data_IF_135100246221
#
_entry.id   IF_135100246221
#
_cell.length_a   1.000
_cell.length_b   1.000
_cell.length_c   1.000
_cell.angle_alpha   90.00
_cell.angle_beta   90.00
_cell.angle_gamma   90.00
#
_symmetry.space_group_name_H-M   'P 1'
#
loop_
_entity.id
_entity.type
_entity.pdbx_description
1 polymer ?
#
# COMPACT_ATOMS: atom_id res chain seq x y z
N UNK A 1 -10.91 -25.27 -22.11
CA UNK A 1 -9.64 -25.21 -22.58
C UNK A 1 -9.19 -26.09 -21.22
N UNK A 2 -7.77 -27.08 -21.88
CA UNK A 2 -6.98 -27.60 -21.42
C UNK A 2 -6.47 -26.99 -19.93
N UNK A 3 -6.37 -27.63 -18.45
CA UNK A 3 -5.02 -26.82 -17.57
C UNK A 3 -4.11 -27.06 -18.66
N UNK A 4 -3.11 -25.99 -17.72
CA UNK A 4 -1.98 -26.35 -18.17
C UNK A 4 -1.60 -26.13 -19.68
N UNK A 5 -2.40 -25.18 -20.59
CA UNK A 5 -2.20 -25.10 -22.13
C UNK A 5 -1.49 -23.51 -22.20
N UNK A 6 -0.29 -23.35 -22.89
CA UNK A 6 0.36 -22.08 -22.97
C UNK A 6 0.36 -22.08 -24.77
N UNK A 7 -0.37 -20.78 -25.06
CA UNK A 7 -0.75 -20.92 -26.66
C UNK A 7 0.92 -19.36 -26.70
N UNK A 8 1.69 -20.18 -27.71
CA UNK A 8 2.36 -18.59 -28.53
C UNK A 8 2.87 -18.43 -28.99
N UNK A 9 2.54 -17.16 -29.44
CA UNK A 9 2.35 -16.88 -30.87
C UNK A 9 3.50 -16.96 -31.44
N UNK A 10 3.65 -17.02 -32.75
CA UNK A 10 4.94 -17.05 -33.51
C UNK A 10 5.62 -16.04 -34.11
N UNK A 11 5.36 -14.84 -33.33
CA UNK A 11 6.38 -13.43 -33.79
C UNK A 11 7.82 -13.30 -33.18
N UNK A 12 8.57 -13.11 -34.43
CA UNK A 12 9.94 -12.85 -33.62
C UNK A 12 10.38 -12.06 -34.55
N UNK A 13 10.88 -11.07 -33.72
CA UNK A 13 11.86 -9.71 -34.40
C UNK A 13 13.18 -9.91 -33.40
N UNK A 14 14.27 -9.93 -33.98
CA UNK A 14 15.66 -9.41 -33.79
C UNK A 14 16.23 -8.08 -33.91
N UNK A 15 16.57 -7.11 -32.71
CA UNK A 15 17.10 -6.30 -32.51
C UNK A 15 18.88 -6.10 -32.36
N UNK A 16 19.51 -5.64 -33.04
CA UNK A 16 20.99 -5.41 -32.49
C UNK A 16 21.14 -4.56 -31.61
N UNK A 17 21.89 -4.75 -31.09
CA UNK A 17 22.22 -3.96 -28.81
C UNK A 17 22.95 -2.56 -29.06
N UNK A 18 23.26 -2.30 -30.05
CA UNK A 18 23.89 -0.85 -30.35
C UNK A 18 22.84 0.03 -31.25
N UNK A 19 21.52 -0.35 -31.62
CA UNK A 19 20.35 -0.06 -32.45
C UNK A 19 20.00 0.56 -31.34
N UNK A 20 19.32 -0.34 -30.31
CA UNK A 20 18.74 -0.14 -29.33
C UNK A 20 19.21 0.82 -28.50
N UNK A 21 20.66 0.76 -28.11
CA UNK A 21 21.10 2.03 -27.03
C UNK A 21 21.36 2.88 -27.95
N UNK A 22 21.45 3.38 -29.82
CA UNK A 22 21.58 4.44 -29.59
C UNK A 22 19.74 5.01 -30.03
N UNK A 23 18.70 4.37 -29.99
CA UNK A 23 17.21 4.92 -29.91
C UNK A 23 17.29 5.21 -28.17
N UNK A 24 17.83 4.76 -27.14
CA UNK A 24 17.55 4.99 -25.55
C UNK A 24 18.41 6.50 -25.46
N UNK A 25 19.69 6.57 -26.46
CA UNK A 25 20.11 7.71 -26.05
C UNK A 25 19.65 8.83 -27.19
N UNK A 26 19.12 8.24 -27.95
CA UNK A 26 18.23 10.16 -28.97
C UNK A 26 17.10 9.96 -28.11
N UNK A 27 16.05 9.00 -27.32
CA UNK A 27 15.11 9.03 -26.21
C UNK A 27 15.29 10.13 -25.29
N UNK A 28 16.79 10.40 -24.77
CA UNK A 28 17.28 10.90 -23.82
C UNK A 28 17.71 11.98 -23.59
N UNK A 29 18.61 12.45 -25.16
CA UNK A 29 18.87 13.31 -25.29
C UNK A 29 18.41 14.27 -25.91
N UNK A 30 17.75 13.84 -26.97
CA UNK A 30 16.48 14.68 -27.85
C UNK A 30 15.08 14.95 -27.66
N UNK A 31 14.50 14.49 -26.57
CA UNK A 31 13.43 14.84 -26.07
C UNK A 31 12.90 16.17 -26.41
N UNK A 32 12.04 16.52 -27.11
CA UNK A 32 11.28 18.13 -27.29
C UNK A 32 10.29 18.10 -26.61
N UNK A 33 9.91 19.30 -25.63
CA UNK A 33 8.64 19.62 -24.94
C UNK A 33 8.03 20.47 -25.38
N UNK A 34 6.94 20.60 -25.91
CA UNK A 34 6.19 22.07 -26.49
C UNK A 34 5.38 22.46 -24.93
N UNK A 35 5.35 24.12 -25.03
CA UNK A 35 4.79 24.89 -23.79
C UNK A 35 4.07 25.73 -24.64
N UNK A 36 2.95 25.73 -25.33
CA UNK A 36 1.85 26.30 -25.53
C UNK A 36 2.21 26.63 -26.87
N UNK A 37 2.73 27.75 -27.34
CA UNK A 37 3.66 27.40 -29.03
C UNK A 37 5.53 27.46 -29.49
N UNK A 38 5.90 27.10 -28.18
CA UNK A 38 7.21 27.13 -27.84
C UNK A 38 7.43 25.78 -28.04
N UNK A 39 8.77 25.38 -28.42
CA UNK A 39 9.39 24.20 -28.48
C UNK A 39 10.50 24.41 -27.50
N UNK A 40 10.76 23.01 -26.69
CA UNK A 40 12.14 23.68 -25.44
C UNK A 40 12.71 22.16 -25.46
N UNK A 41 13.82 21.96 -25.78
CA UNK A 41 14.50 20.43 -25.31
C UNK A 41 15.03 20.60 -23.38
N UNK A 42 14.77 19.50 -23.61
CA UNK A 42 15.44 18.90 -22.00
C UNK A 42 16.62 18.66 -22.23
N UNK A 43 17.49 19.27 -21.30
CA UNK A 43 18.88 18.76 -21.35
C UNK A 43 18.94 18.20 -19.99
N UNK A 44 18.54 18.23 -18.86
CA UNK A 44 18.96 17.71 -17.48
C UNK A 44 17.83 16.78 -17.20
N UNK A 45 18.12 15.49 -16.69
CA UNK A 45 17.35 14.43 -16.46
C UNK A 45 17.12 13.41 -17.63
N UNK A 46 16.00 12.51 -16.86
CA UNK A 46 15.63 11.72 -17.72
C UNK A 46 13.75 12.49 -18.08
N UNK A 47 13.14 12.39 -19.51
CA UNK A 47 11.86 12.58 -19.56
C UNK A 47 10.92 12.00 -18.81
N UNK A 48 10.39 12.62 -18.14
CA UNK A 48 9.63 12.59 -16.81
C UNK A 48 7.98 12.53 -17.38
N UNK A 49 7.41 10.88 -17.36
CA UNK A 49 6.55 10.02 -18.10
C UNK A 49 6.98 9.11 -19.31
N UNK A 50 8.54 9.19 -19.36
CA UNK A 50 9.02 8.22 -20.30
C UNK A 50 8.92 6.63 -20.01
N UNK A 51 8.68 5.69 -20.49
CA UNK A 51 8.51 4.12 -20.35
C UNK A 51 9.72 3.75 -19.54
N UNK A 52 10.91 4.25 -20.06
CA UNK A 52 12.53 4.08 -19.40
C UNK A 52 12.31 4.43 -18.48
N UNK A 53 12.17 5.79 -17.67
CA UNK A 53 12.37 6.23 -16.69
C UNK A 53 12.80 5.94 -15.48
N UNK A 54 11.90 4.58 -14.93
CA UNK A 54 12.01 4.00 -13.60
C UNK A 54 13.17 2.75 -13.82
N UNK A 55 13.26 2.60 -15.30
CA UNK A 55 14.35 1.53 -15.66
C UNK A 55 15.81 1.89 -15.37
N UNK A 56 16.14 3.19 -15.96
CA UNK A 56 16.88 4.04 -16.08
C UNK A 56 17.57 4.26 -14.81
N UNK A 57 16.59 5.18 -13.92
CA UNK A 57 16.89 5.12 -12.78
C UNK A 57 17.03 4.29 -11.39
N UNK A 58 16.57 3.10 -12.01
CA UNK A 58 16.81 2.07 -10.94
C UNK A 58 18.26 1.29 -11.33
N UNK A 59 18.76 1.11 -12.70
CA UNK A 59 19.73 0.99 -13.35
C UNK A 59 21.23 1.80 -12.34
N UNK A 60 20.91 2.96 -12.63
CA UNK A 60 21.87 4.08 -11.89
C UNK A 60 22.22 3.88 -10.69
N UNK A 61 21.30 4.16 -9.68
CA UNK A 61 20.76 3.60 -8.11
C UNK A 61 21.62 2.33 -8.13
N UNK A 62 21.30 1.83 -8.84
CA UNK A 62 21.68 0.29 -8.64
C UNK A 62 23.25 0.06 -8.78
N UNK A 63 23.81 0.84 -9.50
CA UNK A 63 25.40 1.31 -9.77
C UNK A 63 25.74 1.71 -8.51
N UNK A 64 25.34 2.91 -7.89
CA UNK A 64 25.75 3.88 -6.54
C UNK A 64 25.04 2.73 -5.23
N UNK A 65 24.68 1.88 -4.98
CA UNK A 65 24.25 1.23 -3.81
C UNK A 65 25.72 0.07 -4.12
N UNK A 66 26.07 -0.12 -5.23
CA UNK A 66 27.03 -1.26 -5.71
C UNK A 66 28.22 -0.94 -4.99
N UNK A 67 28.05 0.79 -5.79
CA UNK A 67 29.92 1.41 -5.47
C UNK A 67 30.18 1.74 -4.33
N UNK A 68 28.88 2.48 -4.07
CA UNK A 68 29.19 4.05 -2.74
C UNK A 68 28.44 3.21 -1.70
N UNK A 69 27.83 2.57 -1.63
CA UNK A 69 27.17 1.92 -0.35
C UNK A 69 27.03 0.80 -0.28
N UNK A 70 28.64 0.33 -0.52
CA UNK A 70 28.81 -1.16 -0.53
C UNK A 70 29.03 -1.87 0.79
N UNK A 71 29.26 -1.12 1.82
CA UNK A 71 29.71 -1.14 3.09
C UNK A 71 28.21 -1.35 3.90
N UNK A 72 27.28 -1.52 3.44
CA UNK A 72 25.97 -1.65 3.88
C UNK A 72 25.43 -3.38 3.66
N UNK A 73 26.59 -3.80 3.01
CA UNK A 73 26.50 -5.22 1.86
C UNK A 73 26.78 -6.30 2.96
N UNK A 74 25.66 -6.49 4.38
CA UNK A 74 26.32 -6.86 5.58
C UNK A 74 25.19 -7.50 6.15
N UNK A 75 25.33 -8.88 7.01
CA UNK A 75 24.48 -9.49 7.61
C UNK A 75 23.33 -9.02 8.43
N UNK A 76 23.99 -7.60 9.01
CA UNK A 76 23.28 -6.85 10.39
C UNK A 76 22.77 -5.17 9.56
N UNK A 77 22.17 -5.51 7.85
CA UNK A 77 21.80 -4.79 7.58
C UNK A 77 20.66 -4.98 5.98
N UNK A 78 20.33 -4.28 6.17
CA UNK A 78 18.89 -4.46 4.80
C UNK A 78 18.81 -2.57 4.54
N UNK A 79 19.32 -2.64 3.23
CA UNK A 79 18.81 -0.99 2.21
C UNK A 79 17.69 -1.85 1.24
N UNK A 80 16.37 -1.20 1.59
CA UNK A 80 15.86 -1.23 0.21
C UNK A 80 15.48 -0.02 -0.53
N UNK A 81 15.21 -0.05 -1.91
CA UNK A 81 15.09 0.98 -2.20
C UNK A 81 13.88 1.08 -3.60
N UNK A 82 13.06 2.06 -3.35
CA UNK A 82 11.92 2.50 -4.41
C UNK A 82 12.21 3.81 -5.41
N UNK A 83 12.95 3.36 -6.35
CA UNK A 83 13.28 4.12 -7.46
C UNK A 83 14.26 5.44 -6.81
N UNK A 84 13.76 6.57 -5.70
CA UNK A 84 14.29 7.85 -5.10
C UNK A 84 14.34 7.43 -3.75
N UNK A 85 13.34 6.84 -2.88
CA UNK A 85 12.77 6.74 -1.62
C UNK A 85 13.99 5.46 -1.18
N UNK A 86 14.75 5.48 -0.27
CA UNK A 86 15.58 4.71 0.54
C UNK A 86 14.92 3.96 1.98
N UNK A 87 15.39 3.36 2.40
CA UNK A 87 15.16 3.03 3.61
C UNK A 87 16.29 1.99 4.19
N UNK A 88 17.44 2.41 5.14
CA UNK A 88 18.08 1.24 5.80
C UNK A 88 17.48 0.97 7.25
N UNK A 89 17.47 -0.60 7.50
CA UNK A 89 16.99 -0.83 8.92
C UNK A 89 18.36 -1.64 9.10
N UNK A 90 19.23 -1.40 10.14
CA UNK A 90 20.68 -2.04 10.51
C UNK A 90 20.85 -1.82 12.01
N UNK A 91 21.51 -2.63 12.30
CA UNK A 91 21.91 -3.08 13.92
C UNK A 91 23.10 -2.22 14.52
N UNK A 92 23.78 -1.83 13.13
CA UNK A 92 24.87 -1.45 13.85
C UNK A 92 24.34 0.91 13.26
N UNK A 93 24.46 1.59 14.51
CA UNK A 93 24.17 2.61 14.11
C UNK A 93 24.86 3.43 13.75
N UNK A 94 26.53 2.82 13.57
CA UNK A 94 27.89 3.92 12.56
C UNK A 94 26.91 3.88 11.43
N UNK A 95 26.84 2.14 10.96
CA UNK A 95 26.54 2.26 9.24
C UNK A 95 24.80 3.29 9.10
N UNK A 96 24.18 3.21 9.96
CA UNK A 96 23.13 4.42 9.81
C UNK A 96 23.96 5.90 9.66
N UNK A 97 24.60 6.10 10.46
CA UNK A 97 25.47 7.72 10.49
C UNK A 97 25.58 7.85 9.38
N UNK A 98 26.48 6.80 8.53
CA UNK A 98 27.54 6.90 7.96
C UNK A 98 26.81 6.87 6.08
N UNK A 99 25.68 6.25 6.85
CA UNK A 99 24.75 6.16 5.18
C UNK A 99 24.13 7.94 5.07
N UNK A 100 23.20 8.11 6.30
CA UNK A 100 22.93 9.46 6.26
C UNK A 100 24.06 10.75 6.07
N UNK A 101 25.25 10.18 6.23
CA UNK A 101 26.28 11.50 6.00
C UNK A 101 26.46 11.38 4.51
N UNK A 102 26.26 10.36 3.44
CA UNK A 102 26.92 10.08 2.60
C UNK A 102 26.27 10.32 1.75
N UNK A 103 24.26 10.10 1.84
CA UNK A 103 23.27 10.98 1.21
C UNK A 103 22.99 12.07 1.57
N UNK A 104 23.47 13.06 2.45
CA UNK A 104 23.37 14.57 2.59
C UNK A 104 24.44 15.32 2.32
N UNK A 105 25.39 14.52 2.43
CA UNK A 105 26.43 15.36 1.43
C UNK A 105 26.51 15.40 -0.07
N UNK A 106 25.60 14.65 -0.40
CA UNK A 106 25.10 14.39 -2.03
C UNK A 106 26.41 13.45 -2.40
N UNK A 107 25.86 12.70 -3.66
CA UNK A 107 26.47 12.02 -4.56
C UNK A 107 26.78 12.82 -6.12
N UNK A 108 27.77 13.61 -6.22
CA UNK A 108 27.46 14.38 -7.59
C UNK A 108 27.57 13.61 -8.62
N UNK A 109 28.34 12.57 -8.51
CA UNK A 109 28.49 11.43 -9.97
C UNK A 109 27.45 10.88 -10.33
N UNK A 110 26.40 10.95 -9.30
CA UNK A 110 24.88 9.94 -9.60
C UNK A 110 23.61 10.96 -9.85
N UNK A 111 24.25 12.53 -9.39
CA UNK A 111 23.26 13.76 -9.49
C UNK A 111 22.19 13.11 -8.03
N UNK A 112 22.86 12.62 -7.12
CA UNK A 112 22.08 12.47 -6.14
C UNK A 112 22.57 13.63 -5.23
N UNK A 113 20.94 14.60 -4.79
CA UNK A 113 20.77 15.29 -3.56
C UNK A 113 19.58 14.99 -2.73
N UNK A 114 19.67 15.08 -1.66
CA UNK A 114 18.84 14.86 -0.62
C UNK A 114 17.96 15.92 -0.24
N UNK A 115 16.44 15.87 0.28
CA UNK A 115 15.83 16.86 0.87
C UNK A 115 15.81 16.63 2.07
N UNK A 116 16.72 17.43 3.25
CA UNK A 116 16.74 17.51 4.70
C UNK A 116 15.61 17.00 5.08
N UNK A 117 14.87 17.73 4.96
CA UNK A 117 13.35 17.74 5.53
C UNK A 117 12.47 16.43 5.49
N UNK A 118 13.22 15.47 4.48
CA UNK A 118 12.29 14.15 3.93
C UNK A 118 13.12 13.30 4.79
N UNK A 119 14.39 13.25 5.34
CA UNK A 119 15.29 12.38 6.12
C UNK A 119 14.32 12.54 7.19
N UNK A 120 14.49 11.13 7.74
CA UNK A 120 13.46 10.77 9.38
C UNK A 120 14.66 9.54 10.03
N UNK A 121 15.01 9.39 10.96
CA UNK A 121 15.95 8.19 11.28
C UNK A 121 15.25 8.40 13.32
N UNK A 122 15.38 6.92 13.76
CA UNK A 122 14.92 6.83 14.74
C UNK A 122 15.78 7.05 16.34
N UNK A 123 16.72 7.84 16.17
CA UNK A 123 17.77 8.20 17.35
C UNK A 123 18.07 9.89 16.97
N UNK A 124 18.64 10.11 17.69
CA UNK A 124 19.37 11.92 17.66
C UNK A 124 20.45 11.64 16.64
N UNK A 125 20.45 12.69 15.76
CA UNK A 125 21.39 12.20 14.47
C UNK A 125 21.60 13.89 14.29
N UNK A 126 22.70 14.66 14.02
CA UNK A 126 23.06 15.96 13.57
C UNK A 126 23.83 15.64 12.62
N UNK A 127 23.56 16.27 11.17
CA UNK A 127 24.40 16.05 10.21
C UNK A 127 24.75 17.95 9.62
N UNK A 128 26.23 18.06 9.39
CA UNK A 128 26.84 19.53 9.28
C UNK A 128 25.71 20.65 9.78
N UNK A 129 25.57 20.53 11.35
CA UNK A 129 24.97 21.32 12.54
C UNK A 129 23.71 20.98 11.71
N UNK A 130 22.76 20.55 11.13
CA UNK A 130 21.20 20.58 11.25
C UNK A 130 20.93 19.46 11.77
N UNK A 131 19.97 19.57 12.55
CA UNK A 131 19.48 17.81 13.54
C UNK A 131 18.54 17.73 12.49
N UNK A 132 18.81 15.87 12.03
CA UNK A 132 17.48 15.55 11.09
C UNK A 132 16.48 15.17 12.34
N UNK A 133 15.45 15.07 11.57
CA UNK A 133 13.79 14.63 11.75
C UNK A 133 14.02 13.31 12.71
N UNK A 134 13.39 13.29 14.13
CA UNK A 134 13.42 12.42 14.62
C UNK A 134 12.29 11.61 14.53
N UNK A 135 12.01 10.44 14.67
CA UNK A 135 10.69 9.48 14.34
C UNK A 135 10.33 9.89 15.86
N UNK A 136 9.24 10.12 15.79
CA UNK A 136 8.52 10.43 17.31
C UNK A 136 7.77 9.06 18.26
N UNK A 137 8.09 8.96 19.59
CA UNK A 137 8.11 7.89 20.43
C UNK A 137 6.64 7.48 19.95
N UNK A 138 6.37 5.84 19.85
CA UNK A 138 5.43 5.24 19.80
C UNK A 138 4.95 5.58 18.47
N UNK A 139 5.56 5.81 17.19
CA UNK A 139 5.32 6.21 16.01
C UNK A 139 5.55 5.29 15.48
N UNK A 140 5.38 4.83 14.32
CA UNK A 140 6.41 3.88 13.21
C UNK A 140 6.85 4.50 12.28
N UNK A 141 7.73 3.89 11.40
CA UNK A 141 8.37 4.26 10.45
C UNK A 141 7.92 4.24 9.22
N UNK A 142 7.70 5.50 8.22
CA UNK A 142 6.73 5.17 7.12
C UNK A 142 7.58 5.38 5.58
N UNK A 143 7.35 3.91 4.83
CA UNK A 143 8.04 3.94 3.79
C UNK A 143 6.97 3.12 2.99
N UNK A 144 7.08 4.01 1.37
CA UNK A 144 6.46 3.43 -0.02
C UNK A 144 5.22 2.90 0.51
N UNK A 145 4.03 3.79 1.59
CA UNK A 145 2.99 3.57 2.17
C UNK A 145 2.57 2.26 3.05
N UNK A 146 3.55 1.99 3.53
CA UNK A 146 3.83 1.24 4.64
C UNK A 146 4.07 1.99 6.10
N UNK A 147 3.75 1.09 7.11
CA UNK A 147 4.81 1.64 8.66
C UNK A 147 4.65 0.37 9.28
N UNK A 148 6.69 0.94 9.90
CA UNK A 148 6.93 -0.08 10.73
C UNK A 148 7.50 0.28 12.00
N UNK A 149 6.81 -0.90 12.65
CA UNK A 149 7.39 -0.24 14.05
C UNK A 149 9.11 -1.22 14.19
N UNK A 150 9.55 -0.13 14.80
CA UNK A 150 10.90 0.09 14.36
C UNK A 150 11.66 -1.02 15.58
N UNK A 151 10.95 -1.75 16.78
CA UNK A 151 11.17 -2.43 17.82
C UNK A 151 11.00 -4.11 17.46
N UNK A 152 9.40 -4.15 17.24
CA UNK A 152 9.03 -5.55 16.59
C UNK A 152 8.96 -6.06 15.18
N UNK A 153 9.18 -4.61 14.45
CA UNK A 153 9.33 -4.69 12.71
C UNK A 153 7.83 -5.11 12.03
N UNK A 154 6.62 -5.01 12.80
CA UNK A 154 5.12 -5.36 12.97
C UNK A 154 5.28 -4.41 11.84
N UNK A 155 4.50 -4.95 10.47
CA UNK A 155 3.96 -3.63 8.95
C UNK A 155 2.60 -3.14 9.43
N UNK A 156 2.33 -2.14 8.87
CA UNK A 156 1.09 -1.51 9.34
C UNK A 156 0.93 -1.28 7.53
N UNK A 157 -0.55 -0.79 7.37
CA UNK A 157 -0.65 0.19 6.36
C UNK A 157 -1.12 1.49 6.06
N UNK A 158 0.22 2.68 5.41
CA UNK A 158 0.03 3.67 5.99
C UNK A 158 -1.34 4.27 5.15
N UNK A 159 -2.19 5.08 6.25
CA UNK A 159 -3.80 5.48 5.80
C UNK A 159 -3.13 6.70 5.54
N UNK A 160 -4.08 7.43 4.79
CA UNK A 160 -4.98 8.69 4.52
C UNK A 160 -4.87 10.22 6.06
N UNK A 161 -5.20 8.89 6.91
CA UNK A 161 -5.89 9.42 8.59
C UNK A 161 -3.90 9.39 9.15
N UNK A 162 -3.33 8.63 8.53
CA UNK A 162 -2.05 8.77 9.70
C UNK A 162 -1.09 9.73 9.04
N UNK A 163 -1.35 10.57 7.52
CA UNK A 163 -0.89 11.38 7.54
C UNK A 163 -1.33 12.83 7.29
N UNK A 164 -0.92 13.64 8.63
CA UNK A 164 -1.30 14.65 9.65
C UNK A 164 -1.62 16.18 8.67
N UNK A 165 -1.80 15.85 7.39
CA UNK A 165 -1.63 17.12 6.25
C UNK A 165 -2.29 17.44 5.34
N UNK A 166 -3.23 16.67 5.23
CA UNK A 166 -4.29 16.59 4.32
C UNK A 166 -5.89 15.47 4.25
N UNK A 167 -6.59 16.01 4.93
CA UNK A 167 -8.26 15.58 4.54
C UNK A 167 -8.42 15.31 3.16
N UNK A 168 -7.69 14.41 2.31
CA UNK A 168 -7.71 14.80 0.63
C UNK A 168 -9.33 13.77 1.10
N UNK A 169 -10.02 15.00 0.42
CA UNK A 169 -11.64 14.11 0.48
C UNK A 169 -11.51 12.44 -0.42
N UNK A 170 -12.10 11.54 0.54
CA UNK A 170 -12.09 10.31 0.22
C UNK A 170 -12.69 10.15 -1.58
N UNK A 171 -13.35 10.99 -1.43
CA UNK A 171 -14.03 10.93 -3.54
C UNK A 171 -12.42 11.37 -4.01
N UNK A 172 -11.96 12.19 -4.12
CA UNK A 172 -10.63 12.12 -4.86
C UNK A 172 -10.36 10.84 -5.28
N UNK A 173 -10.14 10.24 -4.57
CA UNK A 173 -9.43 8.24 -4.33
C UNK A 173 -10.47 7.31 -5.37
N UNK A 174 -11.84 7.62 -5.67
CA UNK A 174 -13.04 7.26 -6.64
C UNK A 174 -12.92 7.41 -7.36
N UNK A 175 -12.98 6.45 -8.61
CA UNK A 175 -13.34 6.40 -9.73
C UNK A 175 -15.08 5.40 -9.51
N UNK A 176 -15.47 6.70 -10.28
CA UNK A 176 -17.12 6.13 -9.84
C UNK A 176 -17.81 6.04 -11.12
N UNK A 177 -18.33 4.78 -11.04
CA UNK A 177 -18.94 4.08 -12.70
C UNK A 177 -20.38 4.29 -13.09
N UNK A 178 -20.96 5.06 -13.51
CA UNK A 178 -22.45 5.37 -14.33
C UNK A 178 -23.11 4.00 -14.79
N UNK A 179 -22.89 2.73 -14.02
CA UNK A 179 -23.62 1.62 -15.53
C UNK A 179 -25.11 1.25 -15.12
N UNK A 180 -25.08 0.71 -15.93
CA UNK A 180 -26.55 0.17 -16.33
C UNK A 180 -26.89 -0.99 -15.25
N UNK A 181 -25.92 -1.41 -14.42
CA UNK A 181 -26.51 -2.53 -13.41
C UNK A 181 -25.68 -2.11 -12.33
N UNK A 182 -26.16 -0.79 -11.77
CA UNK A 182 -25.38 -0.43 -10.51
C UNK A 182 -25.47 -0.93 -8.94
N UNK A 183 -26.16 -1.98 -9.00
CA UNK A 183 -26.05 -2.96 -7.92
C UNK A 183 -24.56 -4.27 -8.12
N UNK A 184 -24.54 -4.60 -9.06
CA UNK A 184 -23.58 -5.45 -9.33
C UNK A 184 -21.89 -4.40 -9.56
N UNK A 185 -22.14 -3.34 -10.08
CA UNK A 185 -21.08 -2.44 -10.17
C UNK A 185 -20.60 -1.96 -8.34
N UNK A 186 -21.51 -1.44 -7.62
CA UNK A 186 -21.50 -1.36 -6.30
C UNK A 186 -20.62 -2.35 -5.83
N UNK A 187 -21.11 -3.91 -5.74
CA UNK A 187 -20.61 -4.99 -5.16
C UNK A 187 -19.46 -5.18 -5.61
N UNK A 188 -19.12 -4.67 -6.69
CA UNK A 188 -17.37 -5.11 -7.61
C UNK A 188 -16.39 -4.24 -6.79
N UNK A 189 -16.93 -2.91 -6.69
CA UNK A 189 -16.11 -1.64 -6.62
C UNK A 189 -15.94 -1.77 -4.69
N UNK A 190 -16.98 -2.50 -4.07
CA UNK A 190 -16.51 -2.76 -2.67
C UNK A 190 -15.97 -3.80 -2.32
N UNK A 191 -16.00 -4.97 -3.02
CA UNK A 191 -15.26 -5.86 -2.93
C UNK A 191 -13.20 -5.65 -3.29
N UNK A 192 -13.45 -4.76 -4.39
CA UNK A 192 -12.07 -4.56 -5.35
C UNK A 192 -11.23 -3.68 -4.37
N UNK A 193 -12.08 -3.02 -3.66
CA UNK A 193 -11.60 -1.97 -2.40
C UNK A 193 -10.30 -2.63 -1.60
N UNK A 194 -11.30 -3.43 -0.91
CA UNK A 194 -10.92 -4.26 -0.05
C UNK A 194 -9.62 -5.04 -0.82
N UNK A 195 -9.77 -5.63 -1.54
CA UNK A 195 -8.58 -6.23 -2.36
C UNK A 195 -7.09 -5.42 -2.86
N UNK A 196 -7.41 -4.22 -3.01
CA UNK A 196 -6.03 -3.82 -3.72
C UNK A 196 -5.22 -3.09 -2.79
N UNK A 197 -5.98 -3.27 -1.55
CA UNK A 197 -5.45 -2.67 0.27
C UNK A 197 -5.16 -3.66 0.52
N UNK A 198 -5.24 -5.24 0.29
CA UNK A 198 -4.87 -6.17 1.22
C UNK A 198 -3.71 -6.77 0.96
N UNK A 199 -2.62 -6.38 0.35
CA UNK A 199 -1.34 -6.81 0.43
C UNK A 199 -1.15 -8.47 1.33
N UNK A 200 0.07 -8.93 1.06
CA UNK A 200 -0.55 -10.13 1.84
C UNK A 200 0.69 -10.05 3.00
N UNK A 201 1.62 -9.27 2.81
CA UNK A 201 2.78 -8.97 3.94
C UNK A 201 2.01 -8.15 5.13
N UNK A 202 0.55 -7.74 5.30
CA UNK A 202 -0.34 -6.90 5.95
C UNK A 202 -0.73 -8.08 7.41
N UNK A 203 -0.70 -9.15 6.83
CA UNK A 203 -2.14 -10.33 7.51
C UNK A 203 -0.60 -12.05 7.55
N UNK A 204 0.06 -12.08 7.78
CA UNK A 204 0.86 -12.81 7.35
C UNK A 204 1.68 -12.54 9.05
N UNK A 205 1.40 -13.76 9.63
CA UNK A 205 1.92 -13.90 11.32
C UNK A 205 3.11 -14.58 11.88
N UNK A 206 3.85 -14.74 10.37
CA UNK A 206 5.13 -14.72 10.66
C UNK A 206 5.66 -13.58 10.83
N UNK A 207 5.31 -12.02 9.90
CA UNK A 207 5.96 -10.98 9.84
C UNK A 207 5.23 -9.90 10.81
N UNK A 208 4.19 -10.24 11.44
CA UNK A 208 3.59 -9.22 12.07
C UNK A 208 2.87 -10.40 13.23
N UNK A 209 2.78 -9.56 14.61
CA UNK A 209 2.23 -10.33 15.81
C UNK A 209 0.59 -10.20 15.31
N UNK A 210 0.05 -11.50 16.17
CA UNK A 210 -1.50 -11.14 15.73
C UNK A 210 -2.34 -10.08 16.22
N UNK A 211 -1.77 -9.27 17.11
CA UNK A 211 -2.97 -7.70 17.11
C UNK A 211 -2.51 -7.24 16.44
N UNK A 212 -0.97 -6.89 15.60
CA UNK A 212 -0.96 -6.01 14.43
C UNK A 212 -1.39 -6.77 13.34
N UNK A 213 -1.90 -7.76 13.07
CA UNK A 213 -2.29 -8.65 12.01
C UNK A 213 -3.56 -8.41 11.95
N UNK A 214 -4.43 -8.41 12.75
CA UNK A 214 -6.07 -8.54 13.30
C UNK A 214 -6.31 -6.83 13.34
N UNK A 215 -5.28 -5.87 13.58
CA UNK A 215 -5.40 -4.42 13.37
C UNK A 215 -5.29 -3.94 12.04
N UNK A 216 -4.55 -4.57 11.27
CA UNK A 216 -4.68 -4.11 9.97
C UNK A 216 -6.00 -4.78 8.94
N UNK A 217 -6.37 -6.08 9.35
CA UNK A 217 -7.90 -6.54 8.92
C UNK A 217 -8.52 -5.95 9.05
N UNK A 218 -9.24 -4.98 10.65
CA UNK A 218 -9.59 -4.19 10.73
C UNK A 218 -9.80 -2.84 10.26
N UNK A 219 -8.64 -2.43 10.14
CA UNK A 219 -8.39 -1.22 9.16
C UNK A 219 -8.57 -1.56 8.07
N UNK A 220 -8.29 -2.26 6.75
CA UNK A 220 -8.91 -2.50 5.48
C UNK A 220 -10.05 -2.48 5.36
N UNK A 221 -10.94 -3.23 6.58
CA UNK A 221 -12.30 -3.14 6.46
C UNK A 221 -12.99 -1.33 6.39
N UNK A 222 -12.46 -0.96 7.96
CA UNK A 222 -12.71 0.42 8.00
C UNK A 222 -12.63 1.62 6.13
N UNK A 223 -11.42 1.84 6.03
CA UNK A 223 -11.17 2.38 4.75
C UNK A 223 -12.19 1.59 3.66
N UNK A 224 -12.57 0.26 3.93
CA UNK A 224 -13.10 -0.18 2.37
C UNK A 224 -14.95 0.06 2.89
N UNK A 225 -14.95 0.32 4.14
CA UNK A 225 -16.18 0.79 4.44
C UNK A 225 -16.45 2.34 3.93
N UNK A 226 -15.72 2.93 4.19
CA UNK A 226 -15.34 4.85 4.03
C UNK A 226 -15.79 4.79 2.18
N UNK A 227 -14.52 4.47 1.43
CA UNK A 227 -14.73 4.36 0.03
C UNK A 227 -16.03 3.44 -0.16
N UNK A 228 -17.06 2.76 0.56
CA UNK A 228 -18.50 1.99 0.09
C UNK A 228 -18.96 3.17 0.16
N UNK A 229 -19.00 4.20 1.48
CA UNK A 229 -19.80 5.31 1.94
C UNK A 229 -20.26 6.42 0.78
N UNK A 230 -18.85 6.82 0.24
CA UNK A 230 -18.82 7.50 -0.40
C UNK A 230 -18.99 7.31 -1.49
N UNK A 231 -18.66 6.64 -2.48
CA UNK A 231 -19.04 5.95 -3.44
C UNK A 231 -20.66 5.91 -3.38
N UNK A 232 -21.47 5.15 -2.49
CA UNK A 232 -22.98 5.23 -2.70
C UNK A 232 -23.64 6.92 -2.95
N UNK A 233 -22.72 7.96 -2.39
CA UNK A 233 -22.93 9.44 -2.20
C UNK A 233 -23.14 9.86 -3.76
N UNK A 234 -21.64 9.09 -4.36
CA UNK A 234 -21.34 10.12 -5.90
C UNK A 234 -22.35 9.37 -6.76
N UNK A 235 -23.60 7.95 -6.34
CA UNK A 235 -24.22 8.23 -7.52
C UNK A 235 -25.71 8.90 -6.80
N UNK A 236 -26.95 8.86 -8.40
CA UNK A 236 -27.74 9.70 -8.34
C UNK A 236 -28.48 8.42 -7.75
N UNK A 237 -29.56 9.63 -6.55
CA UNK A 237 -30.46 8.75 -5.67
C UNK A 237 -30.95 7.58 -6.33
N UNK A 238 -31.74 7.60 -7.05
CA UNK A 238 -32.29 5.96 -7.73
C UNK A 238 -31.00 4.93 -8.42
N UNK A 239 -30.34 5.51 -8.37
CA UNK A 239 -29.09 4.16 -8.56
C UNK A 239 -28.01 3.95 -7.07
N UNK A 240 -28.40 4.72 -6.11
CA UNK A 240 -28.05 4.34 -5.04
C UNK A 240 -28.30 2.77 -4.58
N UNK A 241 -27.94 2.11 -3.94
CA UNK A 241 -27.96 0.46 -3.49
C UNK A 241 -28.87 0.43 -2.54
N UNK A 242 -30.24 -0.31 -2.36
CA UNK A 242 -30.88 -0.68 -1.22
C UNK A 242 -29.94 -1.42 -0.11
N UNK A 243 -30.77 -1.33 0.71
CA UNK A 243 -30.28 -1.70 2.27
C UNK A 243 -29.78 -3.05 2.51
N UNK A 244 -30.58 -4.26 1.63
CA UNK A 244 -30.84 -5.34 1.24
C UNK A 244 -28.89 -5.45 0.21
N UNK A 245 -29.16 -4.98 -0.96
CA UNK A 245 -27.73 -4.74 -1.48
C UNK A 245 -26.78 -4.25 -0.82
N UNK A 246 -26.82 -3.66 0.06
CA UNK A 246 -25.64 -3.46 0.99
C UNK A 246 -25.36 -4.23 1.86
N UNK A 247 -26.42 -5.10 2.55
CA UNK A 247 -26.21 -6.28 3.33
C UNK A 247 -25.31 -7.38 2.76
N UNK A 248 -26.24 -7.68 1.64
CA UNK A 248 -25.21 -9.12 0.55
C UNK A 248 -24.22 -8.45 0.19
N UNK A 249 -24.08 -7.31 -0.25
CA UNK A 249 -22.65 -7.09 -0.45
C UNK A 249 -21.86 -7.04 0.94
N UNK A 250 -21.89 -6.75 2.10
CA UNK A 250 -20.57 -6.82 3.27
C UNK A 250 -20.37 -8.23 3.48
N UNK A 251 -21.64 -9.21 3.34
CA UNK A 251 -21.31 -10.75 3.68
C UNK A 251 -20.68 -11.21 2.97
N UNK A 252 -21.16 -10.91 1.55
CA UNK A 252 -19.96 -11.38 0.12
C UNK A 252 -18.65 -10.80 0.29
N UNK A 253 -18.50 -9.55 1.46
CA UNK A 253 -17.37 -9.08 1.04
C UNK A 253 -16.16 -9.76 2.18
N UNK A 254 -17.23 -9.97 3.53
CA UNK A 254 -16.46 -11.34 4.26
C UNK A 254 -16.05 -12.34 4.26
N UNK A 255 -16.85 -13.42 3.12
CA UNK A 255 -17.00 -14.29 2.80
C UNK A 255 -15.61 -14.24 1.49
N UNK A 256 -15.32 -13.31 1.12
CA UNK A 256 -13.86 -13.07 0.02
C UNK A 256 -12.85 -12.52 0.43
N UNK A 257 -13.11 -11.84 2.02
CA UNK A 257 -12.16 -11.19 2.51
C UNK A 257 -11.24 -12.76 3.41
N UNK A 258 -12.33 -13.57 3.92
CA UNK A 258 -11.63 -14.51 4.66
C UNK A 258 -11.09 -15.63 3.56
N UNK A 259 -11.41 -16.34 2.69
CA UNK A 259 -10.97 -16.75 1.60
C UNK A 259 -9.64 -16.18 1.41
N UNK A 260 -9.64 -14.93 0.76
CA UNK A 260 -8.20 -14.17 0.07
C UNK A 260 -6.91 -14.06 1.40
N UNK A 261 -7.39 -14.05 2.65
CA UNK A 261 -6.47 -14.36 3.80
C UNK A 261 -6.04 -15.59 4.14
N UNK A 262 -6.85 -16.72 4.24
CA UNK A 262 -6.47 -17.88 4.43
C UNK A 262 -6.24 -18.78 2.77
N UNK A 263 -6.54 -18.45 2.03
CA UNK A 263 -6.33 -19.53 0.70
C UNK A 263 -5.28 -20.22 0.68
N UNK A 264 -5.40 -21.60 -0.06
CA UNK A 264 -4.29 -22.31 -0.64
C UNK A 264 -3.81 -22.02 -1.58
N UNK A 265 -4.25 -21.23 -2.58
CA UNK A 265 -3.62 -20.25 -3.77
C UNK A 265 -2.90 -19.45 -3.32
N UNK A 266 -2.89 -18.80 -1.86
CA UNK A 266 -1.99 -18.18 -1.50
C UNK A 266 -0.27 -18.76 -1.01
N UNK A 267 -1.16 -19.67 -0.18
CA UNK A 267 0.03 -20.66 0.09
C UNK A 267 0.90 -21.70 -0.95
N UNK A 268 0.22 -22.05 -2.13
CA UNK A 268 0.69 -22.23 -2.94
C UNK A 268 1.88 -21.24 -3.30
N UNK A 269 1.29 -19.75 -3.75
CA UNK A 269 2.53 -19.01 -4.34
C UNK A 269 3.26 -18.12 -3.20
N UNK A 270 3.53 -18.57 -2.02
CA UNK A 270 3.81 -17.79 -1.08
C UNK A 270 3.96 -19.24 0.13
N UNK A 271 4.78 -20.06 0.18
CA UNK A 271 4.99 -21.57 0.90
C UNK A 271 5.15 -20.79 2.53
N UNK A 272 6.06 -19.61 2.64
CA UNK A 272 5.87 -19.45 4.18
C UNK A 272 4.84 -18.42 4.46
N UNK A 273 4.38 -18.36 3.50
CA UNK A 273 2.98 -17.24 4.38
C UNK A 273 1.99 -18.14 5.30
N UNK A 274 2.39 -17.47 6.62
CA UNK A 274 1.41 -17.97 7.44
C UNK A 274 0.22 -16.97 8.04
N UNK A 275 -1.25 -17.80 8.00
CA UNK A 275 -2.31 -16.59 8.27
C UNK A 275 -3.58 -17.37 9.01
N UNK A 276 -3.17 -17.59 10.18
CA UNK A 276 -4.42 -17.98 11.00
C UNK A 276 -5.68 -17.25 11.83
N UNK A 277 -6.63 -17.01 10.94
CA UNK A 277 -7.23 -16.36 11.60
C UNK A 277 -8.85 -16.78 10.86
N UNK A 278 -9.97 -16.71 11.96
CA UNK A 278 -10.69 -17.67 11.80
C UNK A 278 -12.05 -17.07 10.93
N UNK A 279 -13.27 -17.85 10.56
CA UNK A 279 -14.15 -16.85 9.98
C UNK A 279 -14.77 -16.05 10.74
N UNK A 280 -14.94 -16.41 11.84
CA UNK A 280 -15.63 -15.77 12.86
C UNK A 280 -14.58 -14.25 13.73
N UNK A 281 -13.94 -14.40 13.55
CA UNK A 281 -12.82 -13.10 14.04
C UNK A 281 -13.08 -12.30 12.38
N UNK A 282 -13.12 -12.85 11.43
CA UNK A 282 -12.80 -12.08 9.94
C UNK A 282 -14.14 -10.99 10.15
N UNK A 283 -15.30 -12.11 10.22
CA UNK A 283 -16.90 -11.26 10.44
C UNK A 283 -16.64 -10.29 11.75
N UNK A 284 -16.53 -10.27 12.69
CA UNK A 284 -16.00 -9.66 13.70
C UNK A 284 -15.71 -8.54 13.79
N UNK A 285 -14.50 -8.30 13.28
CA UNK A 285 -14.29 -7.43 12.55
C UNK A 285 -14.61 -6.61 11.48
N UNK A 286 -15.04 -7.12 10.16
CA UNK A 286 -15.71 -6.36 9.51
C UNK A 286 -16.96 -5.72 10.04
N UNK A 287 -17.97 -6.76 10.91
CA UNK A 287 -19.24 -5.85 11.13
C UNK A 287 -18.81 -4.92 12.27
N UNK A 288 -18.05 -5.27 12.92
CA UNK A 288 -17.46 -3.79 13.83
C UNK A 288 -16.74 -2.76 13.06
N UNK A 289 -16.34 -2.66 12.43
CA UNK A 289 -15.72 -1.53 11.27
C UNK A 289 -16.90 -0.83 10.74
N UNK A 290 -17.49 -1.61 9.76
CA UNK A 290 -18.94 -1.17 9.59
C UNK A 290 -19.58 -0.72 10.04
N UNK A 291 -19.92 -0.80 11.26
CA UNK A 291 -21.08 -0.20 12.31
C UNK A 291 -20.11 1.07 12.57
N UNK A 292 -18.60 0.98 13.34
CA UNK A 292 -17.99 2.23 13.05
C UNK A 292 -17.97 3.57 11.98
N UNK A 293 -18.16 3.32 10.58
CA UNK A 293 -18.24 4.09 9.87
C UNK A 293 -19.41 4.61 9.63
N UNK A 294 -20.79 3.78 9.20
CA UNK A 294 -22.03 3.82 9.15
C UNK A 294 -23.18 4.57 10.47
N UNK A 295 -22.09 3.82 11.77
CA UNK A 295 -23.04 4.81 12.87
C UNK A 295 -23.08 6.41 12.38
N UNK A 296 -21.77 7.15 12.02
CA UNK A 296 -21.84 8.19 11.89
C UNK A 296 -22.64 8.95 10.34
N UNK A 297 -23.61 8.19 10.37
CA UNK A 297 -24.43 8.10 8.52
C UNK A 297 -25.65 7.74 8.78
N UNK A 298 -26.37 7.25 9.99
CA UNK A 298 -27.76 7.39 10.26
C UNK A 298 -28.75 6.85 9.44
N UNK A 299 -28.58 7.88 9.05
CA UNK A 299 -30.23 8.54 8.37
C UNK A 299 -30.50 7.89 7.05
N UNK A 300 -29.52 7.36 6.32
CA UNK A 300 -29.53 6.21 5.05
C UNK A 300 -29.01 4.71 5.46
N UNK A 301 -29.04 4.58 6.84
CA UNK A 301 -28.29 3.21 7.11
C UNK A 301 -28.97 2.56 8.17
N UNK A 302 -30.58 2.84 8.52
CA UNK A 302 -30.93 2.31 9.62
C UNK A 302 -30.68 0.82 10.02
N UNK A 303 -31.36 0.11 8.58
CA UNK A 303 -31.73 -1.60 8.29
C UNK A 303 -30.01 -1.97 8.13
N UNK A 304 -29.48 -1.11 7.95
CA UNK A 304 -28.44 -2.23 7.69
C UNK A 304 -27.30 -2.14 9.13
N UNK A 305 -27.45 -0.98 9.98
CA UNK A 305 -26.55 -1.23 11.63
C UNK A 305 -27.77 -1.84 11.98
N UNK A 306 -29.42 -1.58 12.21
CA UNK A 306 -29.74 -2.87 13.13
C UNK A 306 -29.39 -4.11 12.95
N UNK A 307 -29.33 -4.53 11.51
CA UNK A 307 -28.78 -6.02 10.82
C UNK A 307 -27.13 -6.18 11.36
N UNK A 308 -26.08 -4.80 11.38
CA UNK A 308 -25.20 -5.15 11.91
C UNK A 308 -24.91 -5.22 13.39
N UNK A 309 -25.84 -4.35 14.01
CA UNK A 309 -25.78 -4.92 15.62
C UNK A 309 -26.42 -6.42 16.02
N UNK A 310 -27.29 -6.89 15.08
CA UNK A 310 -27.65 -8.44 15.65
C UNK A 310 -26.66 -9.25 15.43
N UNK A 311 -26.04 -9.12 14.05
CA UNK A 311 -25.01 -9.98 13.60
C UNK A 311 -23.48 -10.04 14.73
N UNK A 312 -23.69 -9.21 15.26
CA UNK A 312 -22.43 -8.67 16.35
C UNK A 312 -22.68 -9.33 17.46
N UNK A 313 -23.93 -9.27 18.14
CA UNK A 313 -24.64 -10.04 19.09
C UNK A 313 -24.54 -11.42 18.90
N UNK A 314 -24.79 -11.94 17.95
CA UNK A 314 -25.05 -13.35 17.58
C UNK A 314 -23.26 -13.69 17.43
N UNK A 315 -22.17 -13.21 17.00
CA UNK A 315 -20.79 -13.54 17.02
C UNK A 315 -20.10 -13.27 18.61
N UNK A 316 -21.02 -12.40 19.56
CA UNK A 316 -20.65 -12.09 20.83
C UNK A 316 -20.79 -13.26 21.67
N UNK A 317 -21.68 -14.19 20.99
CA UNK A 317 -21.99 -15.50 21.70
C UNK A 317 -20.74 -16.40 21.91
N UNK A 318 -20.28 -16.40 20.86
CA UNK A 318 -18.49 -17.44 20.22
C UNK A 318 -17.93 -17.14 21.50
N UNK A 319 -17.61 -18.48 22.33
CA UNK A 319 -16.02 -18.13 22.89
C UNK A 319 -15.08 -17.37 21.86
N UNK A 320 -14.94 -17.76 21.34
CA UNK A 320 -13.79 -17.59 20.53
C UNK A 320 -14.08 -15.66 19.98
N UNK A 321 -14.69 -15.29 19.99
CA UNK A 321 -15.58 -13.56 19.92
C UNK A 321 -15.20 -13.08 21.36
N UNK A 322 -15.63 -13.56 22.68
CA UNK A 322 -16.08 -12.82 23.90
C UNK A 322 -14.72 -12.90 24.62
N UNK A 323 -13.95 -13.73 24.50
CA UNK A 323 -12.83 -14.19 24.95
C UNK A 323 -11.16 -13.97 24.59
N UNK A 324 -11.25 -14.10 23.07
CA UNK A 324 -10.90 -13.80 21.71
C UNK A 324 -9.87 -12.47 21.90
N UNK A 325 -8.83 -12.86 20.99
CA UNK A 325 -7.70 -11.84 20.76
C UNK A 325 -8.47 -11.02 19.98
N UNK A 326 -9.96 -11.11 19.34
CA UNK A 326 -9.96 -9.57 18.35
C UNK A 326 -10.70 -8.72 19.49
N UNK A 327 -10.73 -9.19 20.65
CA UNK A 327 -11.19 -8.02 21.35
C UNK A 327 -10.15 -6.60 22.01
N UNK A 328 -9.04 -6.75 21.55
CA UNK A 328 -7.69 -6.26 21.93
C UNK A 328 -7.75 -5.17 20.74
N UNK A 329 -8.40 -5.37 19.94
CA UNK A 329 -8.26 -4.29 18.60
C UNK A 329 -9.42 -3.59 17.61
N UNK A 330 -10.85 -3.69 18.64
CA UNK A 330 -11.64 -3.25 18.13
C UNK A 330 -12.72 -1.82 18.79
#
# INVERSE_FOLDING_TARGET
MKRNTVFVDLYQKKYETSELLQLVASHIQQNLIKVGKKYYRQKQGIPQGSILSSTLCNYFYADLEAHVLSFLNSDDSLLSRLIDDFLLITADRSKAVRFMQILHQGVPEYGVTVNPKKSLVNFDLEIDGQKISKLEDGKQFPYCGTLIDTKTLDITRASNQDQDKSKLPVYDSLTVEFSRTPGQTFQRKVLNAFKIQSHIMFFDTGLNSAPTMLSNIRRAFVETATKMWAYTRCLPALKQPSPDVVIKTIQRLVDTAYLLLVSKTRKLRYPDYVCDVKKCEVSWLAYNAFHQVLSRKQSNYTKTLAWLKAESVKLNLLKDIRHGRVQTVV
#
